data_IF_621693855795
#
_entry.id   IF_621693855795
#
_cell.length_a   1.000
_cell.length_b   1.000
_cell.length_c   1.000
_cell.angle_alpha   90.00
_cell.angle_beta   90.00
_cell.angle_gamma   90.00
#
_symmetry.space_group_name_H-M   'P 1'
#
loop_
_entity.id
_entity.type
_entity.pdbx_description
1 polymer ?
#
# COMPACT_ATOMS: atom_id res chain seq x y z
N UNK A 1 -13.77 10.03 -2.31
CA UNK A 1 -12.24 9.94 -1.94
C UNK A 1 -11.76 9.73 -3.33
N UNK A 2 -10.59 10.27 -4.18
CA UNK A 2 -10.29 9.88 -4.92
C UNK A 2 -8.77 9.17 -5.25
N UNK A 3 -8.43 9.10 -6.58
CA UNK A 3 -7.29 8.58 -6.54
C UNK A 3 -5.69 9.04 -5.72
N UNK A 4 -6.15 10.36 -5.64
CA UNK A 4 -4.81 11.08 -5.16
C UNK A 4 -4.58 11.24 -3.65
N UNK A 5 -6.21 11.16 -3.22
CA UNK A 5 -6.92 11.48 -1.66
C UNK A 5 -5.67 9.54 -1.03
N UNK A 6 -5.83 8.34 -1.94
CA UNK A 6 -5.32 7.59 -2.01
C UNK A 6 -3.97 7.27 -1.76
N UNK A 7 -3.42 7.86 -2.75
CA UNK A 7 -1.63 8.72 -3.05
C UNK A 7 -1.10 8.19 -1.65
N UNK A 8 -1.46 9.97 -1.44
CA UNK A 8 -1.63 10.34 -0.12
C UNK A 8 -1.34 9.83 1.30
N UNK A 9 -2.38 8.30 1.23
CA UNK A 9 -2.55 7.61 2.53
C UNK A 9 -1.21 6.61 2.18
N UNK A 10 -0.97 6.26 0.94
CA UNK A 10 0.28 5.41 0.52
C UNK A 10 1.14 6.09 1.56
N UNK A 11 1.80 7.39 0.89
CA UNK A 11 2.74 8.13 0.87
C UNK A 11 2.81 8.48 2.92
N UNK A 12 1.54 8.26 3.37
CA UNK A 12 1.66 8.35 4.53
C UNK A 12 2.24 6.99 5.42
N UNK A 13 2.11 6.15 5.40
CA UNK A 13 2.04 4.54 5.54
C UNK A 13 3.47 4.78 5.24
N UNK A 14 4.33 5.08 4.06
CA UNK A 14 5.44 4.92 3.37
C UNK A 14 6.57 5.50 4.39
N UNK A 15 5.99 6.71 5.03
CA UNK A 15 6.63 7.76 6.31
C UNK A 15 6.92 7.01 7.31
N UNK A 16 5.71 6.66 8.08
CA UNK A 16 5.56 5.54 9.23
C UNK A 16 6.67 3.98 8.68
N UNK A 17 6.50 3.44 8.04
CA UNK A 17 7.63 2.72 7.40
C UNK A 17 9.10 2.96 7.41
N UNK A 18 8.96 4.55 7.26
CA UNK A 18 10.58 5.18 6.81
C UNK A 18 11.25 5.01 8.13
N UNK A 19 10.53 5.26 9.29
CA UNK A 19 10.72 5.68 10.44
C UNK A 19 11.16 4.64 11.44
N UNK A 20 10.64 3.67 10.52
CA UNK A 20 11.14 2.19 11.63
C UNK A 20 11.83 1.56 11.21
N UNK A 21 11.86 1.70 9.79
CA UNK A 21 13.50 0.83 8.99
C UNK A 21 14.31 2.36 8.25
N UNK A 22 14.89 2.73 8.74
CA UNK A 22 15.96 3.99 8.69
C UNK A 22 16.86 3.40 7.89
N UNK A 23 17.24 2.59 7.50
CA UNK A 23 18.18 1.76 6.27
C UNK A 23 17.72 1.22 5.15
N UNK A 24 16.20 1.57 4.97
CA UNK A 24 15.85 0.72 4.05
C UNK A 24 14.62 1.67 3.91
N UNK A 25 14.76 2.82 3.24
CA UNK A 25 13.85 3.85 2.71
C UNK A 25 13.42 3.56 1.66
N UNK A 26 12.08 3.62 2.06
CA UNK A 26 11.08 3.53 0.34
C UNK A 26 10.69 5.02 0.01
N UNK A 27 10.96 5.45 -1.68
CA UNK A 27 10.78 7.18 -2.21
C UNK A 27 9.37 6.69 -2.40
N UNK A 28 8.94 8.19 -2.16
CA UNK A 28 7.29 8.44 -2.05
C UNK A 28 6.98 8.94 -3.44
N UNK A 29 6.84 8.00 -4.57
CA UNK A 29 6.67 8.27 -5.99
C UNK A 29 5.57 7.22 -6.65
N UNK A 30 4.87 7.46 -7.36
CA UNK A 30 3.70 6.51 -8.19
C UNK A 30 4.58 5.38 -8.82
N UNK A 31 6.06 5.57 -9.13
CA UNK A 31 6.07 4.00 -9.76
C UNK A 31 7.33 3.90 -8.69
N UNK A 32 7.82 4.04 -7.45
CA UNK A 32 7.77 3.52 -6.21
C UNK A 32 7.82 1.72 -6.68
N UNK A 33 8.91 1.13 -6.72
CA UNK A 33 8.46 -0.42 -6.23
C UNK A 33 8.33 -1.09 -5.07
N UNK A 34 7.53 -1.96 -4.34
CA UNK A 34 7.23 -2.19 -3.25
C UNK A 34 7.70 -3.15 -3.15
N UNK A 35 6.65 -4.65 -3.80
CA UNK A 35 7.13 -5.66 -3.13
C UNK A 35 6.96 -6.45 -4.61
N UNK A 36 8.03 -7.27 -4.91
CA UNK A 36 8.14 -8.33 -6.04
C UNK A 36 9.80 -8.59 -6.21
N UNK A 37 10.28 -8.93 -7.59
CA UNK A 37 11.51 -8.99 -7.61
C UNK A 37 12.74 -7.96 -7.27
N UNK A 38 11.88 -6.63 -7.89
CA UNK A 38 12.94 -5.51 -7.25
C UNK A 38 12.32 -4.47 -6.92
N UNK A 39 11.60 -4.79 -5.70
CA UNK A 39 10.91 -4.01 -4.93
C UNK A 39 11.70 -4.54 -3.39
N UNK A 40 11.91 -3.23 -2.66
CA UNK A 40 12.52 -3.18 -1.37
C UNK A 40 11.97 -4.19 -0.02
N UNK A 41 10.39 -4.40 0.40
CA UNK A 41 9.50 -4.73 1.05
C UNK A 41 10.18 -6.20 0.97
N UNK A 42 9.80 -7.30 1.87
CA UNK A 42 9.68 -8.45 2.20
C UNK A 42 8.39 -8.61 2.40
N UNK A 43 7.75 -10.29 2.53
CA UNK A 43 6.44 -10.38 2.76
C UNK A 43 5.94 -9.60 4.09
N UNK A 44 6.59 -10.10 5.61
CA UNK A 44 6.46 -8.95 6.41
C UNK A 44 6.53 -7.66 6.07
N UNK A 45 7.69 -6.87 5.75
CA UNK A 45 7.31 -5.58 5.66
C UNK A 45 5.91 -4.70 4.47
N UNK A 46 5.98 -5.63 3.66
CA UNK A 46 4.22 -5.49 2.99
C UNK A 46 3.52 -5.39 3.91
N UNK A 47 3.11 -6.48 4.91
CA UNK A 47 2.13 -6.65 5.63
C UNK A 47 1.71 -5.39 6.69
N UNK A 48 3.05 -5.46 6.95
CA UNK A 48 3.22 -3.96 8.08
C UNK A 48 2.77 -2.78 7.72
N UNK A 49 3.49 -2.27 5.64
CA UNK A 49 2.82 -1.56 5.08
C UNK A 49 1.05 -1.52 5.08
N UNK A 50 0.63 -2.43 4.53
CA UNK A 50 -0.85 -2.55 4.60
C UNK A 50 -1.12 -2.30 5.42
N UNK A 51 -1.07 -2.66 6.66
CA UNK A 51 -1.74 -2.56 7.74
C UNK A 51 -1.75 -1.11 8.17
N UNK A 52 -0.75 -0.10 7.99
CA UNK A 52 -0.77 0.94 7.90
C UNK A 52 -1.90 1.74 7.05
N UNK A 53 -1.77 1.22 5.97
CA UNK A 53 -2.64 2.10 5.02
C UNK A 53 -3.88 2.03 5.66
N UNK A 54 -4.66 0.56 5.88
CA UNK A 54 -5.49 0.50 5.83
C UNK A 54 -6.61 1.02 7.64
N UNK A 55 -5.42 1.25 8.39
CA UNK A 55 -5.60 1.76 9.39
C UNK A 55 -6.04 3.58 9.09
N UNK A 56 -4.67 4.01 8.58
CA UNK A 56 -5.08 5.47 7.54
C UNK A 56 -6.21 5.37 7.08
N UNK A 57 -6.69 4.76 6.51
CA UNK A 57 -7.95 4.69 5.78
C UNK A 57 -9.35 4.83 6.51
N UNK A 58 -9.25 3.93 7.73
CA UNK A 58 -10.39 4.07 8.64
C UNK A 58 -9.95 5.43 9.43
N UNK A 59 -9.25 6.05 9.70
CA UNK A 59 -8.85 7.19 10.61
C UNK A 59 -9.37 8.15 10.04
N UNK A 60 -8.51 7.94 8.66
CA UNK A 60 -8.92 9.65 8.29
C UNK A 60 -9.94 9.34 7.22
N UNK A 61 -10.81 8.67 6.68
CA UNK A 61 -11.92 8.40 5.52
C UNK A 61 -12.78 7.88 6.25
N UNK A 62 -12.49 6.93 6.94
CA UNK A 62 -13.57 6.19 7.87
C UNK A 62 -14.49 4.97 6.59
N UNK A 63 -12.90 4.49 6.25
CA UNK A 63 -13.17 3.24 5.19
C UNK A 63 -12.51 2.30 5.76
N UNK A 64 -13.24 0.89 6.09
CA UNK A 64 -12.64 -0.16 6.68
C UNK A 64 -13.11 -0.92 5.28
N UNK A 65 -11.58 -1.36 4.54
CA UNK A 65 -11.40 -2.40 4.10
C UNK A 65 -10.14 -3.15 3.96
N UNK A 66 -10.22 -4.32 3.71
CA UNK A 66 -9.30 -5.89 4.14
C UNK A 66 -8.29 -5.70 2.60
N UNK A 67 -7.20 -5.91 3.06
CA UNK A 67 -6.15 -5.37 1.76
C UNK A 67 -5.62 -6.67 1.33
N UNK A 68 -4.76 -7.03 2.62
CA UNK A 68 -4.33 -8.44 2.79
C UNK A 68 -4.66 -9.64 3.05
N UNK A 69 -5.43 -10.17 1.78
CA UNK A 69 -5.98 -11.55 1.79
C UNK A 69 -5.04 -12.47 0.75
N UNK A 70 -5.21 -14.01 0.98
CA UNK A 70 -4.32 -14.06 0.24
C UNK A 70 -4.52 -14.41 -1.29
N UNK A 71 -5.91 -14.10 -1.40
CA UNK A 71 -6.02 -14.56 -3.32
C UNK A 71 -4.97 -13.01 -3.44
N UNK A 72 -4.86 -12.03 -2.78
CA UNK A 72 -4.23 -10.96 -3.37
C UNK A 72 -2.47 -11.16 -3.31
N UNK A 73 -1.97 -11.99 -2.62
CA UNK A 73 -0.84 -12.36 -2.61
C UNK A 73 -0.50 -13.49 -3.89
N UNK A 74 -1.30 -13.91 -4.02
CA UNK A 74 -1.19 -15.66 -4.54
C UNK A 74 -1.53 -14.86 -6.73
N UNK A 75 -1.89 -13.76 -6.32
CA UNK A 75 -1.86 -13.43 -7.50
C UNK A 75 -0.70 -13.20 -8.53
N UNK A 76 -0.88 -13.76 -10.08
CA UNK A 76 0.80 -13.16 -10.59
C UNK A 76 1.14 -12.28 -11.01
N UNK A 77 0.48 -11.43 -11.11
CA UNK A 77 0.42 -9.68 -11.17
C UNK A 77 0.14 -9.09 -9.60
N UNK A 78 0.85 -9.02 -8.90
CA UNK A 78 0.90 -8.97 -7.54
C UNK A 78 0.30 -7.28 -7.51
N UNK A 79 -0.80 -7.00 -6.76
CA UNK A 79 -1.27 -5.18 -6.80
C UNK A 79 -0.76 -4.60 -5.61
N UNK A 80 0.29 -5.57 -4.85
CA UNK A 80 1.44 -4.55 -4.44
C UNK A 80 2.67 -4.27 -4.98
N UNK A 81 3.09 -4.29 -6.02
CA UNK A 81 4.60 -4.30 -7.34
C UNK A 81 4.81 -2.84 -7.31
N UNK A 82 3.79 -2.17 -6.81
CA UNK A 82 4.26 0.02 -6.90
C UNK A 82 3.42 0.40 -6.17
N UNK A 83 3.46 1.82 -6.30
CA UNK A 83 2.53 2.71 -5.76
C UNK A 83 1.49 2.75 -6.44
N UNK A 84 1.58 3.07 -7.93
CA UNK A 84 0.31 3.54 -8.65
C UNK A 84 -0.28 1.79 -8.50
N UNK A 85 0.05 0.72 -8.49
CA UNK A 85 -0.70 -0.49 -8.97
C UNK A 85 -1.21 -0.38 -7.73
N UNK A 86 -0.81 -0.43 -6.30
CA UNK A 86 -2.07 -0.47 -5.12
C UNK A 86 -2.25 0.57 -5.05
N UNK A 87 -2.27 2.13 -5.75
CA UNK A 87 -3.75 2.88 -5.44
C UNK A 87 -4.61 2.45 -6.55
N UNK A 88 -4.35 2.03 -8.15
CA UNK A 88 -5.66 1.22 -8.36
C UNK A 88 -6.22 0.13 -7.92
N UNK A 89 -5.28 -0.86 -7.27
CA UNK A 89 -6.62 -1.78 -6.76
C UNK A 89 -6.70 -0.85 -5.17
N UNK A 90 -6.78 -0.30 -4.77
CA UNK A 90 -7.32 0.22 -3.37
C UNK A 90 -8.47 1.08 -4.00
N UNK A 91 -8.39 1.55 -4.49
CA UNK A 91 -9.30 2.64 -5.38
C UNK A 91 -10.48 1.84 -6.12
N UNK A 92 -10.19 0.51 -6.81
CA UNK A 92 -10.95 -0.13 -6.97
C UNK A 92 -11.88 -0.98 -5.96
N UNK A 93 -11.28 -1.40 -4.53
CA UNK A 93 -12.06 -2.16 -3.42
C UNK A 93 -12.86 -1.18 -3.12
N UNK A 94 -12.52 0.24 -2.85
CA UNK A 94 -13.59 1.31 -2.69
C UNK A 94 -14.51 1.59 -3.06
N UNK A 95 -14.27 1.75 -4.45
CA UNK A 95 -15.70 2.03 -5.33
C UNK A 95 -16.48 0.85 -5.57
N UNK A 96 -15.85 -0.72 -5.80
CA UNK A 96 -16.54 -1.73 -5.85
C UNK A 96 -17.64 -2.30 -4.53
N UNK A 97 -18.89 -1.33 -4.75
CA UNK A 97 -19.93 -1.85 -3.43
C UNK A 97 -20.89 -2.88 -3.66
#
# INVERSE_FOLDING_TARGET
MNKEDIINIIYLAIDDYNQINPNSLIAKESNTLLYGQDGKLDSLGLVNLILAIEEKLLDNFNKSISLADDKAFSEKTSPFSSVSVLADFIYNKIDDK
#
